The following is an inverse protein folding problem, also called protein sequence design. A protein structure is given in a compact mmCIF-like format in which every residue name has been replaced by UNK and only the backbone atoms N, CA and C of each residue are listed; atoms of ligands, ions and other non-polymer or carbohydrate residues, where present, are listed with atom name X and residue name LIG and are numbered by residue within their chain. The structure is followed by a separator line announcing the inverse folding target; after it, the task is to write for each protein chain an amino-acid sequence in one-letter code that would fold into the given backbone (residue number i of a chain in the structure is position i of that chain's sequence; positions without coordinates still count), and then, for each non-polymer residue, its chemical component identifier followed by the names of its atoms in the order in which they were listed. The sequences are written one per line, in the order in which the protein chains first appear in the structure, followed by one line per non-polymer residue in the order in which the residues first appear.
data_IF_209090089983
#
_entry.id   IF_209090089983
#
_cell.length_a   1.000
_cell.length_b   1.000
_cell.length_c   1.000
_cell.angle_alpha   90.00
_cell.angle_beta   90.00
_cell.angle_gamma   90.00
#
_symmetry.space_group_name_H-M   'P 1'
#
loop_
_entity.id
_entity.type
_entity.pdbx_description
1 polymer ?
#
# COMPACT_ATOMS: atom_id res chain seq x y z
N UNK A 1 75.93 -36.63 -8.52
CA UNK A 1 76.07 -34.87 -8.87
C UNK A 1 74.97 -35.07 -9.50
N UNK A 2 73.84 -35.37 -10.28
CA UNK A 2 73.38 -34.82 -10.78
C UNK A 2 71.68 -34.26 -10.32
N UNK A 3 71.27 -35.52 -9.43
CA UNK A 3 70.22 -35.19 -8.31
C UNK A 3 69.97 -33.97 -7.58
N UNK A 4 71.27 -33.09 -7.14
CA UNK A 4 71.27 -31.94 -6.76
C UNK A 4 71.09 -30.71 -7.48
N UNK A 5 71.36 -31.19 -8.64
CA UNK A 5 71.20 -29.75 -10.02
C UNK A 5 69.64 -29.86 -9.88
N UNK A 6 69.15 -30.80 -10.10
CA UNK A 6 67.51 -31.09 -10.68
C UNK A 6 66.98 -30.50 -9.83
N UNK A 7 67.11 -30.57 -8.56
CA UNK A 7 66.10 -29.97 -7.15
C UNK A 7 66.27 -28.50 -6.99
N UNK A 8 67.93 -28.88 -7.52
CA UNK A 8 67.73 -26.71 -7.30
C UNK A 8 67.10 -26.13 -8.78
N UNK A 9 67.01 -26.48 -9.70
CA UNK A 9 66.12 -25.63 -11.00
C UNK A 9 64.80 -25.84 -10.52
N UNK A 10 64.12 -27.09 -9.98
CA UNK A 10 62.68 -26.81 -9.67
C UNK A 10 62.43 -26.06 -8.70
N UNK A 11 63.22 -25.47 -7.59
CA UNK A 11 62.73 -24.21 -6.72
C UNK A 11 62.82 -22.97 -7.17
N UNK A 12 63.82 -22.67 -8.32
CA UNK A 12 63.96 -21.21 -8.58
C UNK A 12 63.62 -21.24 -9.96
N UNK A 13 62.48 -21.39 -10.23
CA UNK A 13 62.40 -20.36 -11.72
C UNK A 13 60.51 -20.93 -11.93
N UNK A 14 59.72 -19.53 -11.64
CA UNK A 14 58.23 -19.08 -12.07
C UNK A 14 57.75 -19.08 -11.03
N UNK A 15 57.37 -20.19 -9.79
CA UNK A 15 56.56 -19.81 -9.28
C UNK A 15 55.56 -18.76 -9.03
N UNK A 16 56.18 -17.66 -8.63
CA UNK A 16 55.56 -16.53 -8.60
C UNK A 16 54.86 -15.89 -9.68
N UNK A 17 55.08 -16.25 -11.16
CA UNK A 17 54.97 -16.43 -12.19
C UNK A 17 53.58 -16.83 -12.19
N UNK A 18 53.75 -18.21 -11.74
CA UNK A 18 52.52 -19.34 -12.23
C UNK A 18 51.48 -18.32 -11.33
N UNK A 19 51.33 -18.32 -10.08
CA UNK A 19 50.75 -17.45 -8.76
C UNK A 19 50.07 -16.71 -9.30
N UNK A 20 51.02 -15.18 -9.74
CA UNK A 20 50.56 -13.73 -10.52
C UNK A 20 49.36 -14.43 -11.39
N UNK A 21 49.35 -15.38 -13.00
CA UNK A 21 48.84 -15.83 -13.78
C UNK A 21 47.31 -16.19 -13.43
N UNK A 22 47.70 -17.16 -12.10
CA UNK A 22 46.64 -17.59 -11.23
C UNK A 22 45.79 -16.61 -10.60
N UNK A 23 46.35 -15.55 -9.79
CA UNK A 23 45.90 -14.53 -9.46
C UNK A 23 45.16 -13.93 -10.46
N UNK A 24 45.35 -13.01 -11.20
CA UNK A 24 44.92 -12.44 -12.48
C UNK A 24 43.65 -13.09 -12.68
N UNK A 25 43.66 -14.46 -13.10
CA UNK A 25 42.56 -14.99 -14.00
C UNK A 25 41.39 -15.52 -12.69
N UNK A 26 41.90 -15.51 -11.30
CA UNK A 26 40.90 -15.41 -10.51
C UNK A 26 40.23 -13.93 -10.03
N UNK A 27 40.99 -13.21 -10.18
CA UNK A 27 40.48 -11.51 -9.20
C UNK A 27 39.47 -11.55 -11.05
N UNK A 28 40.13 -12.08 -12.05
CA UNK A 28 39.26 -11.49 -13.51
C UNK A 28 37.65 -12.29 -13.20
N UNK A 29 37.71 -13.74 -12.57
CA UNK A 29 36.86 -14.19 -12.86
C UNK A 29 35.34 -13.52 -11.26
N UNK A 30 36.42 -13.24 -10.37
CA UNK A 30 35.89 -12.34 -9.38
C UNK A 30 35.12 -11.05 -9.63
N UNK A 31 35.95 -10.31 -10.53
CA UNK A 31 35.16 -8.89 -10.65
C UNK A 31 33.89 -9.08 -11.78
N UNK A 32 34.30 -10.31 -12.46
CA UNK A 32 33.12 -10.50 -13.79
C UNK A 32 31.65 -10.84 -12.50
N UNK A 33 31.80 -11.56 -11.69
CA UNK A 33 30.92 -12.17 -10.83
C UNK A 33 30.29 -10.75 -10.06
N UNK A 34 31.14 -9.97 -9.57
CA UNK A 34 30.74 -8.65 -8.84
C UNK A 34 29.99 -7.79 -9.54
N UNK A 35 30.59 -7.44 -11.11
CA UNK A 35 30.13 -6.61 -11.96
C UNK A 35 28.72 -6.83 -12.35
N UNK A 36 28.33 -8.62 -12.60
CA UNK A 36 27.23 -8.91 -12.95
C UNK A 36 26.06 -8.81 -11.76
N UNK A 37 26.44 -9.05 -10.36
CA UNK A 37 26.00 -9.04 -9.39
C UNK A 37 25.61 -7.44 -9.10
N UNK A 38 26.61 -6.44 -9.62
CA UNK A 38 26.00 -4.71 -9.15
C UNK A 38 25.10 -4.16 -10.60
N UNK A 39 24.95 -5.36 -11.28
CA UNK A 39 24.27 -4.96 -12.73
C UNK A 39 22.50 -5.38 -11.91
N UNK A 40 22.69 -6.44 -12.13
CA UNK A 40 21.15 -7.44 -11.12
C UNK A 40 20.66 -6.22 -9.96
N UNK A 41 21.59 -5.97 -8.63
CA UNK A 41 21.07 -4.91 -8.03
C UNK A 41 20.64 -4.06 -8.19
N UNK A 42 21.07 -3.20 -9.65
CA UNK A 42 20.60 -2.29 -9.90
C UNK A 42 19.53 -1.94 -10.90
N UNK A 43 19.37 -3.48 -11.68
CA UNK A 43 17.93 -3.76 -12.03
C UNK A 43 16.89 -3.99 -11.28
N UNK A 44 17.05 -4.59 -10.17
CA UNK A 44 16.19 -4.80 -8.77
C UNK A 44 15.71 -3.23 -8.36
N UNK A 45 16.45 -2.47 -8.11
CA UNK A 45 16.26 -1.55 -7.53
C UNK A 45 15.24 -0.54 -8.54
N UNK A 46 15.37 -0.48 -10.15
CA UNK A 46 14.73 0.71 -10.86
C UNK A 46 13.07 -0.32 -11.11
N UNK A 47 13.28 -1.60 -10.87
CA UNK A 47 11.91 -2.31 -11.01
C UNK A 47 11.15 -2.13 -9.71
N UNK A 48 12.08 -2.09 -8.46
CA UNK A 48 11.19 -1.72 -7.09
C UNK A 48 10.60 -0.49 -7.13
N UNK A 49 11.26 0.51 -8.05
CA UNK A 49 10.83 1.69 -7.86
C UNK A 49 9.55 2.10 -8.84
N UNK A 50 9.52 1.53 -9.75
CA UNK A 50 8.48 1.74 -10.52
C UNK A 50 6.96 1.01 -10.30
N UNK A 51 7.25 -0.18 -8.95
CA UNK A 51 6.06 -0.74 -8.68
C UNK A 51 5.80 0.28 -7.41
N UNK A 52 6.96 0.71 -6.83
CA UNK A 52 6.43 2.10 -5.58
C UNK A 52 5.54 3.37 -6.23
N UNK A 53 6.07 3.47 -7.54
CA UNK A 53 5.25 4.54 -8.49
C UNK A 53 3.28 4.50 -8.20
N UNK A 54 3.86 2.81 -8.74
CA UNK A 54 2.46 2.33 -9.38
C UNK A 54 1.29 2.11 -7.92
N UNK A 55 2.10 1.60 -7.00
CA UNK A 55 1.34 1.52 -5.78
C UNK A 55 1.20 2.95 -5.20
N UNK A 56 2.10 4.04 -5.48
CA UNK A 56 1.67 5.69 -5.08
C UNK A 56 0.46 6.04 -5.61
N UNK A 57 0.29 5.48 -7.14
CA UNK A 57 -1.12 6.37 -7.81
C UNK A 57 -2.38 5.53 -7.97
N UNK A 58 -2.45 4.04 -7.43
CA UNK A 58 -3.38 2.69 -7.11
C UNK A 58 -4.15 3.92 -5.78
N UNK A 59 -3.09 4.03 -4.23
CA UNK A 59 -3.48 4.81 -3.28
C UNK A 59 -3.95 6.01 -3.78
N UNK A 60 -3.87 6.57 -4.69
CA UNK A 60 -4.01 7.93 -5.10
C UNK A 60 -5.86 8.32 -5.72
N UNK A 61 -5.72 7.11 -6.43
CA UNK A 61 -7.04 6.62 -7.16
C UNK A 61 -7.76 6.42 -5.89
N UNK A 62 -8.03 5.53 -4.79
CA UNK A 62 -8.68 5.08 -3.96
C UNK A 62 -8.69 6.07 -2.91
N UNK A 63 -8.18 7.19 -2.75
CA UNK A 63 -7.97 8.95 -1.82
C UNK A 63 -8.94 9.52 -2.96
N UNK A 64 -8.70 9.52 -3.84
CA UNK A 64 -10.10 10.27 -5.07
C UNK A 64 -11.70 9.85 -5.10
N UNK A 65 -11.53 8.54 -4.91
CA UNK A 65 -12.46 7.45 -5.23
C UNK A 65 -13.35 7.72 -3.19
N UNK A 66 -12.56 7.81 -2.46
CA UNK A 66 -12.98 8.28 -1.14
C UNK A 66 -13.85 9.41 -1.18
N UNK A 67 -13.33 10.20 -1.66
CA UNK A 67 -13.48 12.05 -1.77
C UNK A 67 -14.86 11.87 -2.24
N UNK A 68 -15.04 11.42 -3.41
CA UNK A 68 -16.53 11.40 -3.80
C UNK A 68 -17.40 10.54 -3.14
N UNK A 69 -16.88 9.15 -2.26
CA UNK A 69 -18.02 8.74 -1.81
C UNK A 69 -18.20 9.79 -0.71
N UNK A 70 -17.73 10.30 -0.03
CA UNK A 70 -18.12 11.21 0.97
C UNK A 70 -18.90 11.87 1.15
N UNK A 71 -19.26 12.91 -0.17
CA UNK A 71 -20.17 13.27 -0.88
C UNK A 71 -21.14 12.65 -1.18
N UNK A 72 -20.87 11.97 -1.62
CA UNK A 72 -22.35 10.72 -1.97
C UNK A 72 -23.15 10.35 -1.04
N UNK A 73 -22.22 9.68 0.21
CA UNK A 73 -23.48 9.35 1.17
C UNK A 73 -23.76 10.76 2.34
N UNK A 74 -23.17 11.75 1.94
CA UNK A 74 -23.50 13.23 2.78
C UNK A 74 -25.01 13.62 2.26
N UNK A 75 -25.35 13.17 0.74
CA UNK A 75 -26.24 13.47 0.08
C UNK A 75 -27.31 12.13 0.42
N UNK A 76 -27.02 10.93 0.42
CA UNK A 76 -27.85 9.77 1.03
C UNK A 76 -28.53 10.35 2.01
N UNK A 77 -27.62 10.40 2.81
CA UNK A 77 -28.03 10.63 4.56
C UNK A 77 -28.68 11.67 4.68
N UNK A 78 -28.69 12.77 3.94
CA UNK A 78 -29.80 13.91 3.90
C UNK A 78 -31.40 13.33 3.37
N UNK A 79 -30.74 12.60 2.19
CA UNK A 79 -32.28 12.51 1.93
C UNK A 79 -32.96 11.17 2.80
N UNK A 80 -32.07 10.45 3.56
CA UNK A 80 -32.50 9.49 4.59
C UNK A 80 -33.29 10.22 5.80
N UNK A 81 -32.93 11.62 5.99
CA UNK A 81 -33.47 12.43 7.39
C UNK A 81 -34.51 12.83 6.86
N UNK A 82 -34.58 13.33 5.27
CA UNK A 82 -35.95 14.18 4.53
C UNK A 82 -37.15 12.71 4.87
N UNK A 83 -37.01 11.77 4.18
CA UNK A 83 -37.53 10.36 4.58
C UNK A 83 -37.86 10.02 5.91
N UNK A 84 -36.87 9.95 6.38
CA UNK A 84 -37.58 10.00 7.97
C UNK A 84 -38.13 10.87 8.40
N UNK A 85 -38.09 11.93 8.20
CA UNK A 85 -39.44 12.92 8.88
C UNK A 85 -40.46 12.85 8.03
N UNK A 86 -40.74 11.99 6.81
CA UNK A 86 -42.06 11.82 6.95
C UNK A 86 -42.72 10.88 7.48
N UNK A 87 -41.86 9.72 7.44
CA UNK A 87 -41.90 8.07 8.17
C UNK A 87 -42.89 8.65 9.70
N UNK A 88 -42.26 9.66 10.18
CA UNK A 88 -42.92 9.93 11.52
C UNK A 88 -43.25 11.00 11.41
N UNK A 89 -43.86 12.11 11.04
CA UNK A 89 -44.48 13.15 11.20
C UNK A 89 -45.36 13.77 9.71
N UNK A 90 -45.20 12.50 9.32
CA UNK A 90 -46.29 13.53 7.81
C UNK A 90 -45.47 14.23 7.07
N UNK A 91 -44.10 15.39 7.50
CA UNK A 91 -43.42 16.47 7.03
C UNK A 91 -43.12 15.63 5.31
N UNK A 92 -43.67 16.64 4.35
CA UNK A 92 -43.05 16.34 3.05
C UNK A 92 -41.55 17.69 2.99
N UNK A 93 -41.08 16.79 1.93
CA UNK A 93 -39.92 17.30 2.22
C UNK A 93 -40.03 18.67 0.84
N UNK A 94 -40.14 19.36 1.15
CA UNK A 94 -40.27 20.91 0.11
C UNK A 94 -41.78 21.35 -0.16
N UNK A 95 -42.34 20.14 0.93
CA UNK A 95 -43.93 20.37 0.27
C UNK A 95 -44.68 19.88 -0.62
N UNK A 96 -43.52 18.90 -1.28
CA UNK A 96 -43.65 18.32 -2.63
C UNK A 96 -43.90 16.51 -2.33
N UNK A 97 -44.48 15.80 -2.28
CA UNK A 97 -44.90 14.27 -2.52
C UNK A 97 -43.75 13.84 -3.12
N UNK A 98 -43.49 14.25 -4.68
CA UNK A 98 -42.31 13.40 -5.04
C UNK A 98 -41.18 14.10 -4.99
N UNK A 99 -40.65 15.23 -4.38
CA UNK A 99 -39.41 14.91 -3.58
C UNK A 99 -39.08 14.20 -2.16
N UNK A 100 -40.66 13.82 -1.35
CA UNK A 100 -40.42 12.93 -0.42
C UNK A 100 -40.54 11.59 -1.11
N UNK A 101 -41.24 10.88 -2.02
CA UNK A 101 -40.97 9.81 -2.87
C UNK A 101 -39.21 10.14 -2.93
N UNK A 102 -38.81 10.41 -4.24
CA UNK A 102 -37.72 10.47 -4.54
C UNK A 102 -36.35 10.81 -3.53
N UNK A 103 -36.48 11.33 -2.35
CA UNK A 103 -35.93 11.09 -0.80
C UNK A 103 -35.37 9.48 -0.38
N UNK A 104 -36.33 8.89 -0.30
CA UNK A 104 -36.73 7.54 0.04
C UNK A 104 -35.49 6.56 -1.17
N UNK A 105 -36.41 7.12 -2.81
CA UNK A 105 -35.49 6.45 -3.51
C UNK A 105 -33.92 6.50 -3.27
N UNK A 106 -33.60 7.95 -3.20
CA UNK A 106 -32.02 8.43 -3.15
C UNK A 106 -31.50 7.70 -1.68
N UNK A 107 -32.23 7.59 -0.93
CA UNK A 107 -31.40 7.35 0.61
C UNK A 107 -31.02 5.61 0.84
N UNK A 108 -31.70 4.78 -0.57
CA UNK A 108 -31.58 3.22 -0.56
C UNK A 108 -30.33 3.41 -1.37
N UNK A 109 -29.68 4.49 -2.26
CA UNK A 109 -28.60 3.65 -2.68
C UNK A 109 -27.55 3.29 -2.16
N UNK A 110 -26.93 2.40 -2.61
CA UNK A 110 -25.50 2.08 -2.26
C UNK A 110 -24.59 2.15 -3.15
N UNK A 111 -23.36 2.60 -2.83
CA UNK A 111 -21.63 2.54 -3.71
C UNK A 111 -21.13 1.63 -2.81
N UNK A 112 -21.05 0.74 -2.88
CA UNK A 112 -19.87 -0.34 -2.60
C UNK A 112 -18.19 -0.19 -2.54
N UNK A 113 -17.38 0.08 -1.90
CA UNK A 113 -15.96 0.83 -2.03
C UNK A 113 -15.06 -0.58 -2.45
N UNK A 114 -14.21 -0.24 -3.03
CA UNK A 114 -13.47 -1.18 -4.00
C UNK A 114 -12.01 -0.99 -4.24
N UNK A 115 -11.20 -0.90 -2.97
CA UNK A 115 -10.28 -0.88 -3.39
C UNK A 115 -9.03 -1.06 -4.28
N UNK A 116 -7.92 -0.59 -5.40
CA UNK A 116 -7.27 -0.45 -6.44
C UNK A 116 -6.22 -1.38 -5.59
N UNK A 117 -5.95 -2.52 -5.47
CA UNK A 117 -4.74 -3.27 -4.88
C UNK A 117 -4.23 -4.05 -6.19
N UNK A 118 -4.53 -3.64 -7.20
CA UNK A 118 -3.74 -4.28 -8.63
C UNK A 118 -2.41 -4.68 -8.41
N UNK A 119 -1.42 -3.47 -8.26
CA UNK A 119 -0.35 -3.77 -8.14
C UNK A 119 0.31 -4.40 -7.38
N UNK A 120 0.00 -4.59 -6.13
CA UNK A 120 -0.04 -5.33 -4.99
C UNK A 120 0.06 -6.42 -4.93
N UNK A 121 -1.09 -7.12 -5.70
CA UNK A 121 -1.77 -8.32 -6.07
C UNK A 121 -0.46 -9.08 -7.01
N UNK A 122 -0.48 -8.04 -8.16
CA UNK A 122 0.75 -8.32 -8.71
C UNK A 122 2.33 -8.72 -7.81
N UNK A 123 2.33 -7.74 -7.40
CA UNK A 123 3.76 -8.12 -6.72
C UNK A 123 4.35 -9.25 -5.95
N UNK A 124 3.01 -9.67 -5.02
CA UNK A 124 2.51 -10.88 -4.24
C UNK A 124 2.71 -12.31 -5.03
N UNK A 125 1.74 -12.30 -6.68
CA UNK A 125 1.84 -13.46 -7.52
C UNK A 125 2.94 -13.55 -7.78
N UNK A 126 4.15 -12.66 -8.16
CA UNK A 126 5.21 -12.78 -9.08
C UNK A 126 6.41 -13.10 -7.77
N UNK A 127 5.96 -12.92 -6.74
CA UNK A 127 7.05 -13.02 -5.57
C UNK A 127 8.08 -12.48 -5.40
N UNK A 128 7.38 -10.87 -6.02
CA UNK A 128 8.55 -9.48 -5.92
C UNK A 128 8.60 -8.46 -4.56
N UNK A 129 7.11 -9.01 -4.17
CA UNK A 129 7.61 -8.53 -2.55
C UNK A 129 8.99 -8.11 -1.67
N UNK A 130 9.71 -9.15 -2.28
CA UNK A 130 11.20 -8.99 -2.03
C UNK A 130 12.08 -7.62 -2.11
N UNK A 131 11.68 -7.23 -3.46
CA UNK A 131 12.25 -6.13 -4.12
C UNK A 131 12.11 -4.55 -3.66
N UNK A 132 11.35 -4.58 -2.67
CA UNK A 132 10.49 -3.43 -1.30
C UNK A 132 11.52 -3.95 -0.36
N UNK A 133 12.88 -3.33 -0.16
CA UNK A 133 13.74 -3.21 0.95
C UNK A 133 13.47 -3.15 2.49
N UNK A 134 12.48 -2.37 2.48
CA UNK A 134 11.87 -1.95 3.24
C UNK A 134 10.82 -2.79 4.10
N UNK A 135 11.67 -3.61 5.54
CA UNK A 135 10.80 -4.54 5.96
C UNK A 135 9.48 -3.64 6.95
N UNK A 136 9.42 -2.35 7.44
CA UNK A 136 8.70 -1.71 7.64
C UNK A 136 7.58 -1.10 6.35
N UNK A 137 7.84 -0.62 5.49
CA UNK A 137 7.23 -0.84 4.60
C UNK A 137 6.06 -1.90 3.79
N UNK A 138 7.17 -2.83 3.70
CA UNK A 138 5.72 -4.11 3.29
C UNK A 138 5.06 -3.98 4.64
N UNK A 139 5.53 -4.73 5.68
CA UNK A 139 4.80 -4.52 6.49
C UNK A 139 2.87 -3.38 6.81
N UNK A 140 3.05 -2.14 6.27
CA UNK A 140 2.81 -1.05 6.77
C UNK A 140 1.77 -1.48 5.03
N UNK A 141 2.41 -1.45 4.18
CA UNK A 141 1.62 -2.20 2.47
C UNK A 141 0.49 -3.16 2.92
N UNK A 142 0.90 -4.40 3.44
CA UNK A 142 0.44 -5.83 4.20
C UNK A 142 -1.01 -5.80 4.88
N UNK A 143 -0.29 -4.28 6.01
CA UNK A 143 -1.43 -3.97 6.84
C UNK A 143 -2.91 -2.94 6.22
N UNK A 144 -2.10 -1.96 5.61
CA UNK A 144 -3.26 -1.28 4.94
C UNK A 144 -4.52 -1.78 4.12
N UNK A 145 -3.53 -2.92 3.27
CA UNK A 145 -4.15 -3.70 2.57
C UNK A 145 -5.42 -4.99 3.02
N UNK A 146 -5.19 -5.29 4.09
CA UNK A 146 -5.94 -5.74 4.83
C UNK A 146 -7.00 -5.44 5.37
N UNK A 147 -6.68 -4.58 5.76
CA UNK A 147 -7.61 -3.36 6.51
C UNK A 147 -8.53 -3.20 5.16
N UNK A 148 -8.70 -2.59 3.88
CA UNK A 148 -9.05 -2.25 3.13
C UNK A 148 -9.63 -3.24 2.54
N UNK A 149 -9.34 -4.41 2.56
CA UNK A 149 -10.12 -6.50 1.73
C UNK A 149 -10.92 -6.65 3.15
N UNK A 150 -10.68 -6.12 4.13
CA UNK A 150 -11.77 -6.44 5.07
C UNK A 150 -13.43 -6.19 5.11
N UNK A 151 -14.19 -7.27 4.49
CA UNK A 151 -15.16 -8.03 4.65
C UNK A 151 -16.40 -6.63 5.00
N UNK A 152 -16.91 -6.27 2.93
CA UNK A 152 -17.86 -5.43 2.87
C UNK A 152 -19.03 -5.25 4.00
N UNK A 153 -19.15 -6.23 4.62
CA UNK A 153 -20.42 -6.37 6.30
C UNK A 153 -20.15 -5.69 7.47
N UNK A 154 -18.66 -5.53 7.30
CA UNK A 154 -18.30 -4.52 8.47
C UNK A 154 -18.32 -3.15 8.15
N UNK A 155 -19.19 -2.21 7.80
CA UNK A 155 -19.21 -1.08 8.38
C UNK A 155 -19.61 -1.08 9.56
N UNK A 156 -18.75 0.10 10.17
CA UNK A 156 -18.83 0.51 11.40
C UNK A 156 -20.78 1.21 11.49
N UNK A 157 -21.57 0.29 11.81
CA UNK A 157 -22.90 0.95 12.15
C UNK A 157 -22.66 1.66 13.32
N UNK A 158 -22.93 2.64 13.22
CA UNK A 158 -22.92 3.63 14.59
C UNK A 158 -23.69 3.13 15.61
N UNK A 159 -22.73 2.38 16.28
CA UNK A 159 -23.74 1.51 17.61
C UNK A 159 -24.33 2.78 18.52
N UNK A 160 -25.54 2.71 18.76
CA UNK A 160 -26.06 3.44 19.49
C UNK A 160 -27.09 5.07 19.07
N UNK A 161 -27.61 4.92 18.35
CA UNK A 161 -28.95 5.72 18.07
C UNK A 161 -29.53 5.24 19.09
N UNK A 162 -29.61 4.66 20.62
CA UNK A 162 -30.48 4.44 21.38
C UNK A 162 -30.84 5.81 21.80
N UNK A 163 -32.49 5.98 21.45
CA UNK A 163 -33.04 7.13 22.25
C UNK A 163 -32.50 6.86 23.68
N UNK A 164 -32.18 7.82 24.11
CA UNK A 164 -32.03 8.42 25.39
C UNK A 164 -31.18 9.81 25.46
N UNK A 165 -31.72 10.73 26.11
CA UNK A 165 -31.28 12.18 26.42
C UNK A 165 -29.92 12.10 27.95
N UNK A 166 -28.82 12.45 27.32
CA UNK A 166 -27.78 12.27 27.76
C UNK A 166 -26.95 12.89 27.25
N UNK A 167 -26.93 13.99 27.31
CA UNK A 167 -24.85 14.93 27.56
C UNK A 167 -23.77 14.00 28.18
N UNK A 168 -22.88 13.77 27.32
CA UNK A 168 -21.56 14.16 27.41
C UNK A 168 -20.39 13.74 26.89
N UNK A 169 -19.40 14.74 26.59
CA UNK A 169 -18.13 15.09 26.64
C UNK A 169 -17.24 14.35 25.59
N UNK A 170 -17.01 14.72 24.30
CA UNK A 170 -15.37 14.77 24.02
C UNK A 170 -14.92 12.99 23.96
N UNK A 171 -15.03 13.27 22.11
CA UNK A 171 -14.59 12.23 21.76
C UNK A 171 -12.92 12.45 21.37
N UNK A 172 -11.74 11.47 21.97
CA UNK A 172 -10.41 11.34 21.52
C UNK A 172 -10.11 11.48 20.44
N UNK A 173 -11.28 10.45 19.44
CA UNK A 173 -10.96 10.57 18.10
C UNK A 173 -10.92 11.98 17.26
N UNK A 174 -12.04 12.51 17.49
CA UNK A 174 -11.59 14.21 17.08
C UNK A 174 -11.01 15.32 17.45
N UNK A 175 -10.54 14.87 18.56
CA UNK A 175 -9.16 15.71 18.84
C UNK A 175 -8.30 15.45 18.23
N UNK A 176 -7.34 14.12 17.95
CA UNK A 176 -7.08 13.58 16.72
C UNK A 176 -6.78 14.33 15.37
N UNK A 177 -7.91 14.18 15.29
CA UNK A 177 -8.08 14.42 13.11
C UNK A 177 -7.75 15.96 13.77
N UNK A 178 -8.37 16.77 14.39
CA UNK A 178 -8.31 18.08 14.36
C UNK A 178 -6.77 18.70 14.80
N UNK A 179 -5.83 17.96 15.22
CA UNK A 179 -4.62 18.45 15.47
C UNK A 179 -3.69 18.12 14.22
N UNK A 180 -3.82 17.57 13.21
CA UNK A 180 -3.01 17.11 12.17
C UNK A 180 -3.40 18.59 11.26
N UNK A 181 -4.63 19.05 11.48
CA UNK A 181 -4.75 19.92 10.49
C UNK A 181 -4.37 21.67 10.31
N UNK A 182 -3.56 21.84 11.87
CA UNK A 182 -2.91 22.61 12.72
C UNK A 182 -1.52 22.88 12.32
N UNK A 183 -0.80 22.22 12.16
CA UNK A 183 0.67 22.51 11.98
C UNK A 183 0.87 22.83 10.22
N UNK A 184 1.74 23.73 10.32
CA UNK A 184 2.00 24.47 8.96
C UNK A 184 3.03 24.07 8.43
#
# INVERSE_FOLDING_TARGET
MILRRLVRHLQDQNWLAVALEFLIVVTGVFLGVQADRWNEMRREGVRAESHLQRIHADLATDLQDMEARVAFWGEVIAHGEAALAYAESDSLKDGSTWETILAFSQASQLWPFTPSDVTYQELRSAGELGLVRSDALRQAMGRLLRDRSGDPGRLPVPSGAGVSGGHPRGDPVLRAALHLRALP
#
